data_IF_483963395794
#
_entry.id   IF_483963395794
#
_cell.length_a   1.000
_cell.length_b   1.000
_cell.length_c   1.000
_cell.angle_alpha   90.00
_cell.angle_beta   90.00
_cell.angle_gamma   90.00
#
_symmetry.space_group_name_H-M   'P 1'
#
loop_
_entity.id
_entity.type
_entity.pdbx_description
1 polymer ?
#
# COMPACT_ATOMS: atom_id res chain seq x y z
N UNK A 1 -24.26 7.75 21.34
CA UNK A 1 -24.12 6.02 21.87
C UNK A 1 -22.79 5.99 20.46
N UNK A 2 -21.30 6.23 20.65
CA UNK A 2 -20.31 6.02 20.01
C UNK A 2 -19.78 4.73 20.43
N UNK A 3 -20.77 3.10 19.18
CA UNK A 3 -19.91 2.03 18.92
C UNK A 3 -18.29 2.34 18.69
N UNK A 4 -17.37 2.30 19.86
CA UNK A 4 -15.75 1.52 19.45
C UNK A 4 -16.24 0.44 19.63
N UNK A 5 -15.55 -0.23 17.99
CA UNK A 5 -15.97 -1.56 18.08
C UNK A 5 -14.31 -1.78 18.14
N UNK A 6 -13.96 -2.70 19.77
CA UNK A 6 -12.70 -3.39 19.81
C UNK A 6 -12.52 -4.36 19.20
N UNK A 7 -11.85 -4.21 18.08
CA UNK A 7 -11.70 -5.76 17.57
C UNK A 7 -10.37 -6.45 18.18
N UNK A 8 -10.69 -6.99 19.51
CA UNK A 8 -10.29 -8.15 20.16
C UNK A 8 -10.54 -9.41 19.68
N UNK A 9 -10.74 -9.91 18.55
CA UNK A 9 -11.09 -11.44 18.40
C UNK A 9 -11.15 -11.57 16.59
N UNK A 10 -11.05 -10.17 16.03
CA UNK A 10 -11.00 -10.66 14.62
C UNK A 10 -9.88 -11.30 14.16
N UNK A 11 -9.39 -12.29 13.07
CA UNK A 11 -8.56 -12.29 12.83
C UNK A 11 -7.62 -11.49 12.05
N UNK A 12 -5.82 -11.30 11.50
CA UNK A 12 -5.54 -10.03 11.35
C UNK A 12 -6.05 -9.94 10.38
N UNK A 13 -6.78 -8.62 9.77
CA UNK A 13 -7.52 -8.22 8.82
C UNK A 13 -6.71 -7.81 7.75
N UNK A 14 -6.15 -8.62 6.86
CA UNK A 14 -4.81 -8.13 5.76
C UNK A 14 -5.23 -7.04 4.62
N UNK A 15 -5.42 -5.97 4.79
CA UNK A 15 -5.49 -4.59 4.13
C UNK A 15 -4.54 -4.31 2.81
N UNK A 16 -5.26 -4.24 2.11
CA UNK A 16 -4.96 -2.95 0.69
C UNK A 16 -4.01 -1.71 0.96
N UNK A 17 -3.00 -1.67 0.13
CA UNK A 17 -2.29 0.08 0.89
C UNK A 17 -1.90 -0.09 -0.84
N UNK A 18 -1.95 1.33 -0.83
CA UNK A 18 -1.17 2.35 -2.03
C UNK A 18 -0.36 3.21 -1.50
N UNK A 19 0.67 3.15 -2.51
CA UNK A 19 1.63 4.10 -1.78
C UNK A 19 1.74 5.04 -3.61
N UNK A 20 1.52 6.68 -3.34
CA UNK A 20 1.27 7.15 -4.54
C UNK A 20 2.82 7.98 -4.01
N UNK A 21 3.33 7.67 -5.85
CA UNK A 21 4.91 8.37 -5.94
C UNK A 21 5.29 7.34 -7.16
N UNK A 22 6.84 7.27 -7.30
CA UNK A 22 7.88 6.69 -7.60
C UNK A 22 9.08 6.85 -7.52
N UNK A 23 9.43 7.43 -6.49
CA UNK A 23 10.83 8.12 -5.81
C UNK A 23 10.97 6.81 -5.18
N UNK A 24 12.49 7.12 -4.88
CA UNK A 24 13.36 5.85 -3.77
C UNK A 24 12.50 6.45 -2.35
N UNK A 25 11.90 7.31 -2.10
CA UNK A 25 11.44 7.22 -0.60
C UNK A 25 9.86 6.18 -0.77
N UNK A 26 9.73 5.98 -1.81
CA UNK A 26 8.33 5.47 -1.89
C UNK A 26 8.50 3.47 -2.11
N UNK A 27 9.23 3.53 -2.98
CA UNK A 27 10.37 2.01 -2.94
C UNK A 27 10.90 1.69 -1.30
N UNK A 28 11.28 2.56 -1.17
CA UNK A 28 11.66 2.00 0.62
C UNK A 28 10.26 1.46 1.19
N UNK A 29 9.22 2.40 1.37
CA UNK A 29 8.05 2.48 1.50
C UNK A 29 7.19 1.04 1.27
N UNK A 30 7.11 0.86 -0.21
CA UNK A 30 6.64 -0.34 -0.51
C UNK A 30 7.62 -1.54 -0.02
N UNK A 31 8.70 -1.50 -0.25
CA UNK A 31 9.68 -2.77 0.19
C UNK A 31 9.57 -3.19 2.13
N UNK A 32 9.17 -1.83 2.60
CA UNK A 32 9.15 -1.95 4.38
C UNK A 32 8.01 -2.99 4.45
N UNK A 33 6.70 -2.30 3.55
CA UNK A 33 4.79 -2.49 3.73
C UNK A 33 5.23 -3.95 3.12
N UNK A 34 5.77 -4.63 1.95
CA UNK A 34 5.70 -5.70 1.45
C UNK A 34 5.84 -7.20 2.46
N UNK A 35 6.46 -6.62 3.53
CA UNK A 35 6.79 -7.43 4.98
C UNK A 35 6.00 -7.95 5.86
N UNK A 36 5.07 -6.71 5.69
CA UNK A 36 4.21 -6.97 6.56
C UNK A 36 2.71 -8.03 6.76
N UNK A 37 2.72 -8.71 7.72
CA UNK A 37 1.37 -9.85 7.55
C UNK A 37 -0.14 -8.94 7.51
N UNK A 38 0.13 -8.13 7.74
CA UNK A 38 -1.31 -7.24 7.76
C UNK A 38 -1.37 -6.67 6.49
N UNK A 39 -0.87 -6.70 5.20
CA UNK A 39 -0.53 -6.55 4.07
C UNK A 39 -1.07 -7.55 3.54
N UNK A 40 -1.65 -7.39 2.80
CA UNK A 40 -2.75 -7.89 2.00
C UNK A 40 -1.98 -8.49 0.47
N UNK A 41 -2.46 -6.34 0.16
CA UNK A 41 -2.02 -6.47 -1.08
C UNK A 41 -1.31 -5.16 -1.33
N UNK A 42 -0.61 -4.74 -2.00
CA UNK A 42 0.43 -3.74 -1.99
C UNK A 42 0.49 -2.67 -3.54
N UNK A 43 0.09 -1.59 -3.72
CA UNK A 43 -0.19 -1.13 -5.24
C UNK A 43 1.04 0.02 -4.92
N UNK A 44 1.58 0.52 -5.88
CA UNK A 44 2.41 1.85 -6.28
C UNK A 44 1.72 2.54 -7.71
N UNK A 45 1.47 3.89 -7.00
CA UNK A 45 0.96 4.47 -8.31
C UNK A 45 1.76 5.94 -8.78
N UNK A 46 2.43 6.18 -10.13
CA UNK A 46 2.13 4.87 -11.13
C UNK A 46 3.37 4.23 -10.48
N UNK A 47 4.47 4.48 -9.25
CA UNK A 47 5.43 3.28 -9.18
C UNK A 47 6.83 3.73 -9.89
N UNK A 48 7.62 2.77 -10.04
CA UNK A 48 9.02 2.75 -10.62
C UNK A 48 9.73 1.49 -11.65
N UNK A 49 10.36 1.47 -11.87
CA UNK A 49 11.09 -0.53 -12.40
C UNK A 49 11.40 -0.48 -10.84
N UNK A 50 12.01 0.16 -10.05
CA UNK A 50 12.35 -0.40 -8.43
C UNK A 50 11.06 -0.96 -7.93
N UNK A 51 10.13 -0.49 -7.88
CA UNK A 51 8.95 -1.10 -7.08
C UNK A 51 8.11 -2.29 -7.79
N UNK A 52 8.45 -1.97 -9.27
CA UNK A 52 7.91 -3.20 -9.84
C UNK A 52 8.96 -4.73 -9.88
N UNK A 53 10.22 -4.12 -9.24
CA UNK A 53 10.21 -5.36 -8.89
C UNK A 53 10.91 -6.24 -7.42
N UNK A 54 10.09 -5.48 -6.78
CA UNK A 54 9.79 -5.94 -5.80
C UNK A 54 8.89 -6.94 -5.17
N UNK A 55 8.66 -8.08 -4.62
CA UNK A 55 7.85 -9.20 -4.47
C UNK A 55 6.64 -8.55 -3.94
N UNK A 56 5.68 -9.33 -4.27
CA UNK A 56 4.28 -8.92 -3.56
C UNK A 56 3.97 -7.20 -3.54
N UNK A 57 4.51 -6.34 -4.98
CA UNK A 57 4.20 -4.91 -5.18
C UNK A 57 3.82 -5.30 -6.77
N UNK A 58 2.51 -4.48 -6.81
CA UNK A 58 2.35 -4.08 -8.07
C UNK A 58 2.05 -2.52 -8.51
N UNK A 59 2.59 -2.08 -9.48
CA UNK A 59 2.50 -0.88 -10.00
C UNK A 59 1.45 -0.56 -10.93
N UNK A 60 0.13 0.56 -10.58
CA UNK A 60 -0.70 0.86 -11.33
C UNK A 60 -0.62 1.98 -12.36
N UNK A 61 -1.24 2.39 -13.39
CA UNK A 61 -1.14 3.47 -14.16
C UNK A 61 -1.94 4.54 -13.43
N UNK A 62 -1.79 5.14 -12.74
CA UNK A 62 -2.64 5.90 -11.63
C UNK A 62 -1.36 7.67 -11.68
N UNK A 63 -1.66 8.49 -12.48
CA UNK A 63 -1.20 9.72 -12.32
C UNK A 63 -1.43 10.26 -10.50
N UNK A 64 -0.48 10.60 -10.10
CA UNK A 64 -0.43 11.75 -8.55
C UNK A 64 -1.12 12.82 -8.63
N UNK A 65 -1.56 13.18 -9.96
CA UNK A 65 -2.27 14.16 -9.66
C UNK A 65 -3.53 13.82 -10.18
N UNK A 66 -3.82 13.28 -10.57
CA UNK A 66 -5.61 12.65 -10.98
C UNK A 66 -6.22 12.49 -9.69
N UNK A 67 -6.43 13.62 -8.85
CA UNK A 67 -7.49 13.33 -7.85
C UNK A 67 -8.49 14.79 -8.23
N UNK A 68 -9.80 14.48 -7.57
CA UNK A 68 -10.49 16.25 -8.35
C UNK A 68 -10.53 16.61 -7.26
N UNK A 69 -9.78 17.49 -7.11
CA UNK A 69 -9.32 18.81 -6.42
C UNK A 69 -9.81 20.04 -7.54
#
# INVERSE_FOLDING_TARGET
MLRTRTPADAAPQAHKVLVVGGGGREHALAWKLAQSDLCGALYCAPGSPGTAAEPGVENVAVDVSDNQA
#
